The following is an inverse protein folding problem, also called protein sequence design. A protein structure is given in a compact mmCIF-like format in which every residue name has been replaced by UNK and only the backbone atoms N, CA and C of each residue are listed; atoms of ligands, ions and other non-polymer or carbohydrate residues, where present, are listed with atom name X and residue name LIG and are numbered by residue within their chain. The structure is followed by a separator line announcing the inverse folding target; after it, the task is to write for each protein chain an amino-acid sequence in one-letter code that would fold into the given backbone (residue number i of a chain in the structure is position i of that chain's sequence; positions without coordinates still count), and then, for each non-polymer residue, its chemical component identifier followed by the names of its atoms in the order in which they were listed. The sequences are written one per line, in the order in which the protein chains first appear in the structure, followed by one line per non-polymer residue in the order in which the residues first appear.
data_IF_740836806630
#
_entry.id   IF_740836806630
#
_cell.length_a   1.000
_cell.length_b   1.000
_cell.length_c   1.000
_cell.angle_alpha   90.00
_cell.angle_beta   90.00
_cell.angle_gamma   90.00
#
_symmetry.space_group_name_H-M   'P 1'
#
loop_
_entity.id
_entity.type
_entity.pdbx_description
1 polymer ?
#
# COMPACT_ATOMS: atom_id res chain seq x y z
N UNK A 1 -10.33 4.34 -1.77
CA UNK A 1 -9.58 4.17 -3.19
C UNK A 1 -9.06 2.76 -3.08
N UNK A 2 -9.02 2.62 -4.17
CA UNK A 2 -7.77 0.93 -4.59
C UNK A 2 -7.67 1.32 -6.24
N UNK A 3 -6.54 0.23 -6.68
CA UNK A 3 -6.35 0.07 -8.07
C UNK A 3 -6.82 -0.78 -9.02
N UNK A 4 -7.85 -0.88 -8.68
CA UNK A 4 -8.99 -1.67 -9.40
C UNK A 4 -8.41 -3.25 -9.63
N UNK A 5 -7.76 -3.79 -8.78
CA UNK A 5 -6.55 -5.62 -9.14
C UNK A 5 -8.00 -6.23 -8.64
N UNK A 6 -7.51 -7.17 -9.47
CA UNK A 6 -8.64 -8.43 -9.76
C UNK A 6 -9.57 -8.82 -8.10
N UNK A 7 -8.53 -8.64 -7.03
CA UNK A 7 -8.84 -9.46 -6.02
C UNK A 7 -9.82 -8.11 -5.31
N UNK A 8 -9.56 -6.66 -5.61
CA UNK A 8 -10.52 -5.44 -5.39
C UNK A 8 -11.88 -5.44 -5.74
N UNK A 9 -12.15 -6.34 -7.14
CA UNK A 9 -13.29 -6.00 -7.48
C UNK A 9 -13.93 -8.05 -7.42
N UNK A 10 -13.61 -8.52 -6.35
CA UNK A 10 -14.49 -9.67 -6.30
C UNK A 10 -15.38 -9.51 -5.53
N UNK A 11 -16.85 -9.88 -5.75
CA UNK A 11 -18.05 -9.83 -5.03
C UNK A 11 -17.74 -9.39 -3.81
N UNK A 12 -17.21 -10.56 -3.00
CA UNK A 12 -17.48 -11.22 -1.34
C UNK A 12 -16.51 -9.17 -0.77
N UNK A 13 -15.52 -8.64 -1.50
CA UNK A 13 -14.89 -7.47 -1.31
C UNK A 13 -15.86 -6.27 -1.71
N UNK A 14 -16.85 -6.56 -2.70
CA UNK A 14 -18.04 -5.46 -2.75
C UNK A 14 -18.95 -5.29 -1.91
N UNK A 15 -19.31 -6.67 -1.17
CA UNK A 15 -20.55 -6.67 -0.42
C UNK A 15 -19.44 -6.27 0.95
N UNK A 16 -18.38 -6.85 1.54
CA UNK A 16 -17.82 -6.44 2.32
C UNK A 16 -18.19 -4.77 2.52
N UNK A 17 -17.43 -4.15 1.31
CA UNK A 17 -17.37 -2.43 1.33
C UNK A 17 -18.78 -2.14 1.64
N UNK A 18 -19.63 -2.73 1.20
CA UNK A 18 -20.82 -1.99 1.26
C UNK A 18 -21.82 -1.84 2.80
N UNK A 19 -21.50 -3.53 3.41
CA UNK A 19 -21.57 -3.40 4.72
C UNK A 19 -20.92 -2.98 5.82
N UNK A 20 -19.96 -2.16 5.43
CA UNK A 20 -19.28 -0.96 6.16
C UNK A 20 -19.42 0.69 5.69
N UNK A 21 -20.60 0.99 4.43
CA UNK A 21 -20.82 1.92 4.28
C UNK A 21 -19.55 2.96 3.33
N UNK A 22 -18.73 2.17 2.92
CA UNK A 22 -17.33 2.82 1.81
C UNK A 22 -18.05 2.59 0.65
N UNK A 23 -18.13 3.69 0.28
CA UNK A 23 -17.85 4.00 -1.41
C UNK A 23 -16.73 3.56 -1.81
N UNK A 24 -16.66 2.95 -2.72
CA UNK A 24 -15.76 3.34 -3.56
C UNK A 24 -15.25 4.31 -4.55
N UNK A 25 -14.20 4.76 -4.61
CA UNK A 25 -14.12 5.63 -5.61
C UNK A 25 -13.64 5.50 -7.57
N UNK A 26 -14.29 5.73 -8.59
CA UNK A 26 -14.09 5.47 -9.47
C UNK A 26 -12.33 5.90 -10.16
N UNK A 27 -11.80 4.61 -10.49
CA UNK A 27 -9.95 4.49 -10.52
C UNK A 27 -10.06 4.51 -11.91
N UNK A 28 -9.02 5.00 -12.74
CA UNK A 28 -8.84 4.40 -14.15
C UNK A 28 -7.64 3.67 -13.84
N UNK A 29 -7.78 2.40 -15.09
CA UNK A 29 -6.76 1.52 -15.60
C UNK A 29 -5.18 2.16 -15.84
N UNK A 30 -4.56 1.51 -15.31
CA UNK A 30 -2.93 1.98 -15.52
C UNK A 30 -2.80 3.10 -15.72
N UNK A 31 -3.15 3.76 -14.05
CA UNK A 31 -2.61 5.15 -13.59
C UNK A 31 -2.15 5.03 -12.08
N UNK A 32 -0.62 4.33 -12.23
CA UNK A 32 0.19 4.04 -10.76
C UNK A 32 0.23 5.90 -10.34
N UNK A 33 0.65 6.79 -11.31
CA UNK A 33 0.65 7.87 -11.03
C UNK A 33 -0.05 8.39 -9.79
N UNK A 34 -0.86 8.17 -10.29
CA UNK A 34 -2.40 8.81 -9.47
C UNK A 34 -2.50 8.57 -8.24
N UNK A 35 -1.68 7.24 -8.03
CA UNK A 35 -2.04 6.31 -6.63
C UNK A 35 -1.33 6.66 -5.33
N UNK A 36 -1.41 7.54 -4.77
CA UNK A 36 -0.51 8.13 -3.73
C UNK A 36 0.16 6.89 -2.61
N UNK A 37 -0.40 6.04 -2.65
CA UNK A 37 0.35 4.87 -1.94
C UNK A 37 1.82 4.39 -2.87
N UNK A 38 1.54 4.77 -3.91
CA UNK A 38 2.95 4.27 -4.74
C UNK A 38 4.17 5.60 -3.97
N UNK A 39 3.59 6.60 -3.85
CA UNK A 39 4.93 7.58 -3.64
C UNK A 39 5.19 7.43 -2.27
N UNK A 40 4.44 6.61 -1.51
CA UNK A 40 4.61 6.35 -0.19
C UNK A 40 5.71 5.37 0.09
N UNK A 41 5.41 4.32 -0.73
CA UNK A 41 6.12 3.38 -1.27
C UNK A 41 7.78 3.37 -1.12
N UNK A 42 7.84 4.53 -2.31
CA UNK A 42 8.86 5.07 -2.95
C UNK A 42 9.96 6.02 -1.72
N UNK A 43 8.68 6.83 -0.73
CA UNK A 43 9.36 7.67 0.09
C UNK A 43 10.02 6.39 0.93
N UNK A 44 9.55 5.53 1.61
CA UNK A 44 9.44 4.38 2.63
C UNK A 44 11.03 3.61 2.04
N UNK A 45 10.58 3.34 0.90
CA UNK A 45 11.81 2.82 0.24
C UNK A 45 13.38 3.32 0.45
N UNK A 46 13.16 4.19 -0.10
CA UNK A 46 14.42 5.53 0.13
C UNK A 46 15.00 4.87 1.56
N UNK A 47 14.01 5.61 2.44
CA UNK A 47 14.21 5.19 3.87
C UNK A 47 15.19 4.26 4.56
N UNK A 48 14.32 2.85 4.10
CA UNK A 48 14.63 1.80 4.44
C UNK A 48 16.00 1.44 3.65
N UNK A 49 16.41 1.96 2.46
CA UNK A 49 17.98 1.98 1.88
C UNK A 49 18.98 2.67 2.28
N UNK A 50 18.33 3.84 3.11
CA UNK A 50 19.18 4.72 3.77
C UNK A 50 19.59 3.76 5.10
N UNK A 51 19.33 2.96 5.78
CA UNK A 51 19.58 2.74 7.17
C UNK A 51 20.77 1.68 7.12
N UNK A 52 21.32 2.27 8.26
CA UNK A 52 22.55 1.83 8.83
C UNK A 52 22.71 1.35 10.21
N UNK A 53 22.94 -0.37 10.52
CA UNK A 53 22.88 -1.30 9.16
C UNK A 53 21.89 -1.17 8.78
N UNK A 54 21.37 -1.95 7.01
CA UNK A 54 20.44 -2.91 6.77
C UNK A 54 20.19 -3.69 7.31
N UNK A 55 18.95 -3.78 7.25
CA UNK A 55 18.22 -5.29 7.90
C UNK A 55 18.34 -6.47 6.96
N UNK A 56 19.03 -7.40 7.57
CA UNK A 56 19.71 -8.64 6.97
C UNK A 56 18.42 -10.03 6.58
N UNK A 57 17.40 -9.73 8.01
CA UNK A 57 16.69 -10.67 8.29
C UNK A 57 14.94 -10.16 8.22
N UNK A 58 14.08 -10.95 8.12
CA UNK A 58 12.72 -10.29 8.35
C UNK A 58 12.26 -9.33 9.37
N UNK A 59 12.55 -10.15 10.84
CA UNK A 59 12.18 -9.66 11.99
C UNK A 59 13.09 -8.02 12.30
N UNK A 60 14.00 -7.86 11.66
CA UNK A 60 15.08 -6.36 11.40
C UNK A 60 14.22 -5.74 10.05
N UNK A 61 13.74 -5.85 9.10
CA UNK A 61 13.07 -4.99 8.20
C UNK A 61 11.65 -4.84 8.63
N UNK A 62 10.45 -5.70 9.30
CA UNK A 62 9.66 -5.36 9.62
C UNK A 62 9.67 -4.47 10.94
N UNK A 63 10.86 -4.54 11.67
CA UNK A 63 10.76 -2.92 12.68
C UNK A 63 11.32 -2.17 11.76
N UNK A 64 12.03 -1.99 10.63
CA UNK A 64 12.19 -1.09 10.35
C UNK A 64 11.24 -0.52 9.41
N UNK A 65 10.43 -1.09 8.71
CA UNK A 65 9.26 -0.44 7.80
C UNK A 65 8.67 0.44 9.13
N UNK A 66 8.50 -0.50 10.54
CA UNK A 66 7.48 0.46 11.40
C UNK A 66 8.39 1.52 12.06
N UNK A 67 9.64 1.77 12.20
CA UNK A 67 10.31 2.83 12.40
C UNK A 67 10.43 3.70 11.49
N UNK A 68 10.35 3.45 9.93
CA UNK A 68 10.33 4.75 8.90
C UNK A 68 9.00 4.93 8.34
N UNK A 69 7.56 4.48 9.33
CA UNK A 69 6.14 5.06 8.67
C UNK A 69 6.01 5.96 9.76
N UNK A 70 5.97 6.96 9.40
CA UNK A 70 5.83 8.74 9.53
C UNK A 70 4.37 9.15 8.88
#
# INVERSE_FOLDING_TARGET
MDDNARPHRANIVDECLQSQDITRMDWPAYAPDLNPIEHVWDMLGRRIAARQPSPTCLPELRRTLVDEWV
#
